data_IF_321422836685
#
_entry.id   IF_321422836685
#
_cell.length_a   1.000
_cell.length_b   1.000
_cell.length_c   1.000
_cell.angle_alpha   90.00
_cell.angle_beta   90.00
_cell.angle_gamma   90.00
#
_symmetry.space_group_name_H-M   'P 1'
#
loop_
_entity.id
_entity.type
_entity.pdbx_description
1 polymer ?
#
# COMPACT_ATOMS: atom_id res chain seq x y z
N UNK A 1 -3.09 12.46 28.64
CA UNK A 1 -3.36 11.37 28.36
C UNK A 1 -2.95 10.92 26.30
N UNK A 2 -1.65 9.95 26.42
CA UNK A 2 -1.39 9.84 24.94
C UNK A 2 -2.12 9.25 24.35
N UNK A 3 -2.63 9.71 23.27
CA UNK A 3 -3.89 9.58 22.11
C UNK A 3 -3.28 8.48 21.74
N UNK A 4 -3.83 7.10 21.13
CA UNK A 4 -3.06 6.00 20.41
C UNK A 4 -4.53 5.60 19.43
N UNK A 5 -3.33 5.36 18.24
CA UNK A 5 -3.76 5.07 16.88
C UNK A 5 -3.53 4.18 16.67
N UNK A 6 -4.72 3.28 16.41
CA UNK A 6 -4.94 1.64 16.16
C UNK A 6 -4.99 2.33 14.33
N UNK A 7 -4.80 1.54 13.68
CA UNK A 7 -4.77 1.27 12.01
C UNK A 7 -5.30 -0.25 11.77
N UNK A 8 -6.17 -0.41 10.76
CA UNK A 8 -6.62 -1.46 10.39
C UNK A 8 -6.44 -1.83 8.93
N UNK A 9 -6.08 -2.53 8.45
CA UNK A 9 -6.22 -2.89 6.72
C UNK A 9 -7.25 -4.06 6.56
N UNK A 10 -8.05 -3.88 5.73
CA UNK A 10 -8.93 -5.36 4.89
C UNK A 10 -8.48 -5.51 3.47
N UNK A 11 -7.93 -6.49 3.22
CA UNK A 11 -7.73 -6.94 1.84
C UNK A 11 -9.28 -7.23 1.23
N UNK A 12 -9.72 -6.32 0.50
CA UNK A 12 -11.49 -6.27 -0.27
C UNK A 12 -11.59 -7.90 -0.90
N UNK A 13 -10.23 -8.38 -1.22
CA UNK A 13 -10.60 -10.05 -1.88
C UNK A 13 -10.71 -11.19 -0.65
N UNK A 14 -10.07 -10.99 -0.11
CA UNK A 14 -9.32 -11.81 0.58
C UNK A 14 -10.06 -11.89 2.65
N UNK A 15 -10.41 -11.17 2.76
CA UNK A 15 -10.80 -10.70 3.87
C UNK A 15 -9.40 -10.96 5.38
N UNK A 16 -8.48 -10.77 4.43
CA UNK A 16 -7.19 -10.84 5.52
C UNK A 16 -7.24 -9.21 6.46
N UNK A 17 -7.08 -9.15 7.61
CA UNK A 17 -7.10 -8.22 8.35
C UNK A 17 -5.54 -8.09 8.73
N UNK A 18 -4.92 -6.49 8.76
CA UNK A 18 -3.52 -6.54 9.61
C UNK A 18 -3.86 -5.01 10.14
N UNK A 19 -3.41 -4.80 11.46
CA UNK A 19 -3.73 -4.22 12.26
C UNK A 19 -2.15 -3.30 13.27
N UNK A 20 -1.85 -2.26 13.19
CA UNK A 20 -0.71 -1.41 13.77
C UNK A 20 -1.19 0.03 14.20
N UNK A 21 -0.24 -0.11 15.08
CA UNK A 21 -0.47 1.20 16.25
C UNK A 21 0.72 1.63 15.62
N UNK A 22 0.23 3.48 14.97
CA UNK A 22 1.25 4.24 14.87
C UNK A 22 1.19 5.52 15.93
N UNK A 23 2.40 6.00 16.07
CA UNK A 23 2.15 7.54 16.86
C UNK A 23 2.14 8.60 16.59
N UNK A 24 1.49 9.88 16.46
CA UNK A 24 1.21 11.07 16.01
C UNK A 24 2.38 11.42 16.02
N UNK A 25 3.69 11.79 14.68
CA UNK A 25 4.38 12.40 14.82
C UNK A 25 4.48 13.94 14.74
N UNK A 26 3.30 14.43 14.90
CA UNK A 26 2.34 16.27 15.01
C UNK A 26 2.67 16.19 16.55
N UNK A 27 3.73 17.54 16.64
CA UNK A 27 3.91 17.70 17.98
C UNK A 27 2.76 19.12 17.96
N UNK A 28 1.88 19.64 17.21
CA UNK A 28 1.32 20.68 16.89
C UNK A 28 -0.39 20.41 17.00
N UNK A 29 -1.19 20.76 18.23
CA UNK A 29 -2.55 20.68 18.35
C UNK A 29 -3.21 21.13 17.49
N UNK A 30 -2.52 22.46 16.41
CA UNK A 30 -3.49 23.00 15.41
C UNK A 30 -3.79 22.45 14.02
N UNK A 31 -3.24 21.61 14.01
CA UNK A 31 -3.01 20.52 12.30
C UNK A 31 -3.67 19.43 12.34
N UNK A 32 -3.25 18.81 11.32
CA UNK A 32 -3.46 17.53 11.09
C UNK A 32 -2.79 16.84 11.68
N UNK A 33 -3.08 15.51 12.21
CA UNK A 33 -2.47 14.41 12.38
C UNK A 33 -1.73 13.98 11.63
N UNK A 34 -0.07 13.26 12.07
CA UNK A 34 0.70 12.89 10.68
C UNK A 34 1.35 11.67 11.40
N UNK A 35 1.24 10.81 9.88
CA UNK A 35 1.76 9.07 10.77
C UNK A 35 2.67 8.84 9.90
N UNK A 36 3.46 8.03 10.32
CA UNK A 36 4.41 7.62 9.28
C UNK A 36 4.10 6.04 9.12
N UNK A 37 4.08 5.20 8.32
CA UNK A 37 3.78 3.54 7.99
C UNK A 37 4.53 3.03 6.83
N UNK A 38 5.83 2.30 7.59
CA UNK A 38 6.51 1.90 7.03
C UNK A 38 6.31 0.35 6.72
N UNK A 39 6.40 -0.19 5.24
CA UNK A 39 6.23 -1.35 5.28
C UNK A 39 7.05 -2.44 5.35
N UNK A 40 7.20 -4.27 6.35
CA UNK A 40 8.37 -4.38 6.93
C UNK A 40 8.99 -4.00 8.00
N UNK A 41 8.45 -3.07 8.56
CA UNK A 41 8.93 -2.85 10.02
C UNK A 41 7.67 -2.55 10.88
N UNK A 42 6.91 -1.66 10.11
CA UNK A 42 5.67 -1.50 11.29
C UNK A 42 4.59 -2.70 11.10
N UNK A 43 4.25 -2.91 9.54
CA UNK A 43 3.48 -4.10 9.38
C UNK A 43 3.90 -4.65 8.05
N UNK A 44 3.65 -5.79 7.55
CA UNK A 44 3.40 -6.62 6.52
C UNK A 44 2.20 -7.46 5.90
N UNK A 45 2.29 -6.54 4.45
CA UNK A 45 0.86 -7.03 4.06
C UNK A 45 1.24 -8.22 3.00
N UNK A 46 0.48 -9.40 3.90
CA UNK A 46 0.62 -10.36 2.64
C UNK A 46 -0.15 -11.05 1.62
N UNK A 47 -0.79 -9.65 1.04
CA UNK A 47 -1.74 -9.87 -0.49
C UNK A 47 -1.17 -8.44 -1.32
N UNK A 48 -1.47 -8.05 -2.24
CA UNK A 48 -0.96 -7.36 -3.22
C UNK A 48 -2.64 -7.00 -3.55
N UNK A 49 -3.06 -5.92 -4.13
CA UNK A 49 -3.97 -5.32 -4.57
C UNK A 49 -4.71 -4.19 -3.43
N UNK A 50 -5.96 -4.00 -3.44
CA UNK A 50 -6.66 -2.99 -2.78
C UNK A 50 -7.10 -3.70 -1.22
N UNK A 51 -7.14 -2.27 -0.58
CA UNK A 51 -7.22 -2.84 0.70
C UNK A 51 -8.19 -1.52 1.11
N UNK A 52 -9.14 -1.69 2.05
CA UNK A 52 -9.82 -0.42 2.72
C UNK A 52 -8.79 -0.45 4.02
N UNK A 53 -8.60 1.03 4.31
CA UNK A 53 -8.10 1.25 5.52
C UNK A 53 -9.29 1.59 6.37
N UNK A 54 -8.66 1.38 8.00
CA UNK A 54 -9.87 2.15 9.20
C UNK A 54 -8.78 2.28 10.28
N UNK A 55 -8.94 3.89 10.39
CA UNK A 55 -8.28 4.48 11.40
C UNK A 55 -9.16 5.07 12.79
N UNK A 56 -8.86 4.67 14.05
CA UNK A 56 -9.41 4.43 14.95
C UNK A 56 -8.47 4.90 16.05
N UNK A 57 -9.31 6.04 17.26
CA UNK A 57 -8.68 6.62 18.07
C UNK A 57 -9.16 5.89 19.19
N UNK A 58 -7.78 5.18 19.78
CA UNK A 58 -7.70 4.47 20.93
C UNK A 58 -8.28 4.82 22.39
N UNK A 59 -9.07 4.46 23.55
CA UNK A 59 -8.73 4.47 24.61
C UNK A 59 -7.32 4.60 25.24
N UNK A 60 -6.68 3.57 24.67
CA UNK A 60 -5.81 2.74 25.41
C UNK A 60 -4.51 2.43 24.57
N UNK A 61 -3.22 2.22 24.33
CA UNK A 61 -2.55 1.39 23.59
C UNK A 61 -2.17 -0.18 24.00
N UNK A 62 -2.62 -0.41 23.19
CA UNK A 62 -2.00 -2.22 23.30
C UNK A 62 -3.20 -3.28 23.06
N UNK A 63 -4.75 -2.56 23.56
CA UNK A 63 -5.73 -3.79 22.10
C UNK A 63 -5.72 -3.70 21.01
N UNK A 64 -6.02 -4.75 20.12
CA UNK A 64 -6.17 -5.07 18.43
C UNK A 64 -7.59 -4.75 18.56
N UNK A 65 -8.36 -5.16 19.37
CA UNK A 65 -9.71 -4.66 19.51
C UNK A 65 -10.41 -3.31 18.97
N UNK A 66 -10.57 -3.39 17.97
CA UNK A 66 -10.78 -1.99 17.11
C UNK A 66 -12.28 -1.29 17.83
N UNK A 67 -13.51 -2.33 17.97
CA UNK A 67 -14.52 -1.95 18.93
C UNK A 67 -14.50 -1.12 19.73
N UNK A 68 -13.78 -0.89 20.60
CA UNK A 68 -13.21 -0.23 21.94
C UNK A 68 -12.69 1.46 21.19
N UNK A 69 -12.50 1.16 20.31
CA UNK A 69 -11.83 2.86 19.74
C UNK A 69 -13.03 3.98 19.23
N UNK A 70 -12.72 4.64 18.64
CA UNK A 70 -13.82 5.58 17.24
C UNK A 70 -13.18 5.39 16.25
N UNK A 71 -13.95 5.40 15.33
CA UNK A 71 -13.00 5.05 14.06
C UNK A 71 -13.36 6.57 13.61
N UNK A 72 -12.18 7.38 13.00
CA UNK A 72 -11.75 8.66 12.67
C UNK A 72 -11.94 9.13 11.39
N UNK A 73 -11.07 7.83 10.64
CA UNK A 73 -10.89 7.69 9.12
C UNK A 73 -11.64 6.73 8.22
N UNK A 74 -11.82 6.62 7.29
CA UNK A 74 -11.54 5.37 6.05
C UNK A 74 -11.33 5.74 5.18
N UNK A 75 -10.56 5.29 4.32
CA UNK A 75 -10.34 5.50 2.81
C UNK A 75 -9.74 4.17 2.02
N UNK A 76 -8.94 4.10 1.30
CA UNK A 76 -8.60 3.03 -0.22
C UNK A 76 -6.91 3.43 -0.13
N UNK A 77 -6.84 1.94 0.03
CA UNK A 77 -4.97 2.25 -0.61
C UNK A 77 -4.64 0.83 -1.54
N UNK A 78 -3.60 0.81 -2.01
CA UNK A 78 -3.33 -0.32 -3.15
C UNK A 78 -1.86 -0.95 -2.70
N UNK A 79 -1.41 -2.24 -2.71
CA UNK A 79 -0.28 -2.77 -2.32
C UNK A 79 -0.04 -3.06 -3.89
N UNK A 80 1.10 -2.38 -3.75
CA UNK A 80 1.56 -2.79 -5.15
C UNK A 80 2.88 -3.90 -4.95
N UNK A 81 3.21 -4.78 -5.91
CA UNK A 81 4.83 -5.51 -6.11
C UNK A 81 5.67 -4.67 -6.30
N UNK A 82 6.72 -4.51 -5.73
CA UNK A 82 7.96 -3.52 -5.70
C UNK A 82 8.71 -4.08 -6.91
N UNK A 83 8.20 -3.22 -7.83
CA UNK A 83 8.75 -3.78 -9.04
C UNK A 83 9.82 -2.72 -9.03
N UNK A 84 11.55 -3.52 -8.83
CA UNK A 84 11.96 -3.13 -9.50
C UNK A 84 12.29 -2.88 -11.00
N UNK A 85 12.27 -1.88 -11.76
CA UNK A 85 12.23 -1.68 -13.14
C UNK A 85 13.76 -2.68 -13.39
N UNK A 86 13.38 -3.95 -14.01
CA UNK A 86 13.91 -4.34 -14.73
C UNK A 86 13.93 -3.63 -16.24
N UNK A 87 15.07 -2.50 -16.35
CA UNK A 87 15.15 -2.13 -18.02
C UNK A 87 15.23 -2.91 -18.64
N UNK A 88 14.01 -3.18 -19.68
CA UNK A 88 13.66 -3.53 -21.06
C UNK A 88 14.38 -3.12 -21.75
N UNK A 89 15.62 -3.28 -22.07
CA UNK A 89 16.59 -2.77 -23.33
C UNK A 89 16.38 -3.80 -24.37
N UNK A 90 15.59 -2.62 -25.37
CA UNK A 90 14.85 -2.93 -26.67
C UNK A 90 15.91 -2.90 -27.26
N UNK A 91 16.56 -3.97 -27.73
CA UNK A 91 17.64 -4.59 -28.76
C UNK A 91 17.10 -4.18 -30.24
N UNK A 92 17.61 -3.16 -31.25
CA UNK A 92 16.76 -2.69 -32.06
C UNK A 92 16.78 -4.14 -33.08
N UNK A 93 15.53 -4.55 -33.92
CA UNK A 93 15.42 -5.51 -34.39
C UNK A 93 16.54 -5.75 -35.97
N UNK A 94 16.94 -6.82 -35.98
CA UNK A 94 18.22 -6.88 -37.10
C UNK A 94 16.95 -6.93 -38.29
N UNK A 95 17.59 -5.74 -39.21
CA UNK A 95 16.75 -6.06 -40.23
C UNK A 95 17.21 -7.07 -41.42
N UNK A 96 15.84 -7.60 -42.07
CA UNK A 96 16.04 -8.54 -43.28
C UNK A 96 15.41 -7.55 -44.37
N UNK A 97 16.62 -7.66 -45.18
CA UNK A 97 16.68 -7.21 -46.67
C UNK A 97 15.61 -8.45 -47.29
N UNK A 98 14.45 -8.37 -47.32
CA UNK A 98 14.26 -9.17 -48.58
C UNK A 98 14.53 -8.68 -49.94
N UNK A 99 15.18 -9.04 -50.73
CA UNK A 99 15.24 -9.34 -52.23
C UNK A 99 14.56 -10.26 -52.61
N UNK A 100 13.79 -9.58 -53.49
CA UNK A 100 12.53 -10.04 -54.21
C UNK A 100 12.38 -9.93 -55.86
N UNK A 101 13.63 -10.30 -56.15
CA UNK A 101 13.54 -10.06 -57.71
C UNK A 101 12.35 -10.85 -58.41
N UNK A 102 11.46 -9.81 -59.24
CA UNK A 102 10.70 -10.55 -60.09
C UNK A 102 11.27 -11.41 -60.92
N UNK A 103 10.73 -12.50 -61.44
CA UNK A 103 10.53 -12.68 -62.67
C UNK A 103 9.23 -14.08 -63.20
N UNK A 104 8.52 -13.27 -64.24
CA UNK A 104 7.73 -13.32 -65.03
C UNK A 104 6.55 -14.99 -65.33
N UNK A 105 5.58 -14.83 -65.47
CA UNK A 105 4.95 -15.15 -66.65
C UNK A 105 5.02 -16.82 -67.19
#
# INVERSE_FOLDING_TARGET
MAVNWLFRFIHEQGKHESFVYLDDLNASTVRYNLFNLLEGTDITFTKLGSYIYEVYQMPNGGSLDYTLGIRCEIGKMNVKDSITVVANSFEPTKQANIYGGETIS
#
